data_IF_831376134992
#
_entry.id   IF_831376134992
#
_cell.length_a   1.000
_cell.length_b   1.000
_cell.length_c   1.000
_cell.angle_alpha   90.00
_cell.angle_beta   90.00
_cell.angle_gamma   90.00
#
_symmetry.space_group_name_H-M   'P 1'
#
loop_
_entity.id
_entity.type
_entity.pdbx_description
1 polymer ?
#
# COMPACT_ATOMS: atom_id res chain seq x y z
N UNK A 1 8.91 -11.29 -15.20
CA UNK A 1 8.44 -11.38 -13.91
C UNK A 1 7.32 -10.74 -13.67
N UNK A 2 6.97 -9.71 -13.52
CA UNK A 2 5.54 -8.81 -13.02
C UNK A 2 4.36 -9.58 -13.51
N UNK A 3 4.36 -9.72 -14.80
CA UNK A 3 3.36 -10.67 -15.31
C UNK A 3 3.21 -11.82 -14.75
N UNK A 4 3.94 -12.85 -14.87
CA UNK A 4 3.78 -14.31 -13.99
C UNK A 4 3.27 -14.20 -12.87
N UNK A 5 3.70 -12.74 -11.72
CA UNK A 5 3.59 -12.78 -10.68
C UNK A 5 2.43 -12.24 -10.20
N UNK A 6 2.06 -11.67 -11.50
CA UNK A 6 0.47 -11.07 -10.85
C UNK A 6 -0.61 -12.35 -11.44
N UNK A 7 -0.41 -12.75 -12.52
CA UNK A 7 -1.18 -14.24 -12.96
C UNK A 7 -1.16 -15.04 -12.48
N UNK A 8 -0.64 -15.28 -11.05
CA UNK A 8 -0.97 -16.32 -10.17
C UNK A 8 -0.71 -17.76 -10.78
N UNK A 9 -0.50 -18.43 -11.89
CA UNK A 9 -0.10 -19.42 -12.59
C UNK A 9 -1.15 -19.78 -14.10
N UNK A 10 -2.11 -18.77 -14.32
CA UNK A 10 -2.86 -18.62 -15.72
C UNK A 10 -2.11 -18.06 -16.46
N UNK A 11 -1.51 -19.09 -17.45
CA UNK A 11 -1.11 -18.64 -18.16
C UNK A 11 -1.90 -17.79 -19.69
N UNK A 12 -2.87 -17.39 -19.60
CA UNK A 12 -3.60 -16.61 -20.59
C UNK A 12 -3.35 -14.96 -20.27
N UNK A 13 -3.88 -15.06 -18.76
CA UNK A 13 -3.43 -13.83 -18.39
C UNK A 13 -1.78 -13.32 -18.01
N UNK A 14 -1.33 -14.42 -18.01
CA UNK A 14 0.16 -13.75 -18.16
C UNK A 14 0.74 -13.04 -19.54
N UNK A 15 0.57 -13.98 -20.87
CA UNK A 15 0.60 -13.67 -21.76
C UNK A 15 -0.22 -11.93 -22.05
N UNK A 16 -1.19 -11.76 -21.54
CA UNK A 16 -2.27 -10.83 -22.46
C UNK A 16 -1.54 -9.30 -21.37
N UNK A 17 -0.64 -9.74 -19.95
CA UNK A 17 -0.56 -8.85 -19.13
C UNK A 17 0.95 -8.65 -19.52
N UNK A 18 2.29 -9.22 -20.41
CA UNK A 18 3.56 -9.34 -20.84
C UNK A 18 2.84 -8.26 -22.19
N UNK A 19 1.84 -8.39 -22.82
CA UNK A 19 1.87 -7.91 -24.12
C UNK A 19 1.37 -6.26 -23.93
N UNK A 20 0.49 -6.06 -22.77
CA UNK A 20 -0.49 -4.41 -22.24
C UNK A 20 0.80 -3.97 -22.26
N UNK A 21 2.08 -4.49 -20.83
CA UNK A 21 3.01 -3.81 -20.83
C UNK A 21 4.28 -3.54 -21.55
N UNK A 22 4.36 -4.45 -22.34
CA UNK A 22 5.70 -4.39 -23.70
C UNK A 22 5.18 -3.15 -24.71
N UNK A 23 3.72 -3.56 -25.19
CA UNK A 23 2.98 -2.21 -25.81
C UNK A 23 2.53 -0.50 -25.27
N UNK A 24 3.05 -0.65 -23.85
CA UNK A 24 2.86 0.84 -23.03
C UNK A 24 1.37 1.16 -22.67
N UNK A 25 0.64 -0.09 -22.89
CA UNK A 25 -0.26 0.36 -22.84
C UNK A 25 -0.84 0.06 -21.43
N UNK A 26 -0.69 -0.33 -20.56
CA UNK A 26 -0.41 -0.64 -18.71
C UNK A 26 0.84 -0.37 -18.34
N UNK A 27 1.01 0.13 -17.32
CA UNK A 27 2.09 0.77 -16.18
C UNK A 27 1.73 0.12 -14.70
N UNK A 28 1.75 -0.67 -14.68
CA UNK A 28 1.64 -1.39 -13.22
C UNK A 28 2.11 0.21 -12.15
N UNK A 29 2.08 0.21 -10.60
CA UNK A 29 2.32 1.02 -9.70
C UNK A 29 3.76 0.33 -9.51
N UNK A 30 4.97 1.59 -9.46
CA UNK A 30 6.18 1.53 -9.53
C UNK A 30 6.78 0.56 -7.79
N UNK A 31 5.98 0.61 -7.03
CA UNK A 31 6.11 -0.83 -5.84
C UNK A 31 5.94 -1.98 -6.77
N UNK A 32 4.70 -2.29 -7.04
CA UNK A 32 4.25 -3.37 -7.58
C UNK A 32 5.66 -3.77 -9.15
N UNK A 33 5.44 -2.84 -10.20
CA UNK A 33 6.40 -2.82 -10.96
C UNK A 33 8.00 -3.57 -10.67
N UNK A 34 8.47 -3.14 -9.72
CA UNK A 34 9.96 -3.01 -8.87
C UNK A 34 9.86 -4.70 -8.17
N UNK A 35 8.78 -4.90 -7.68
CA UNK A 35 9.33 -6.00 -6.29
C UNK A 35 8.36 -7.13 -6.99
N UNK A 36 7.90 -6.82 -8.19
CA UNK A 36 7.24 -8.97 -8.15
C UNK A 36 8.01 -9.48 -8.86
N UNK A 37 8.11 -10.83 -8.28
CA UNK A 37 8.82 -11.80 -8.31
C UNK A 37 10.06 -12.13 -7.88
N UNK A 38 10.64 -11.08 -7.16
CA UNK A 38 12.04 -11.11 -6.83
C UNK A 38 11.66 -11.53 -5.26
N UNK A 39 12.53 -12.05 -4.88
CA UNK A 39 12.56 -13.35 -3.63
C UNK A 39 13.30 -12.10 -2.66
N UNK A 40 13.86 -10.82 -2.78
CA UNK A 40 14.33 -9.90 -1.86
C UNK A 40 13.42 -8.81 -2.41
N UNK A 41 12.28 -9.00 -2.06
CA UNK A 41 11.10 -7.50 -2.24
C UNK A 41 10.79 -6.89 -1.08
N UNK A 42 10.43 -5.73 -1.36
CA UNK A 42 9.46 -4.60 -0.43
C UNK A 42 7.98 -5.01 -1.17
N UNK A 43 7.17 -4.53 -0.06
CA UNK A 43 5.94 -4.80 -0.73
C UNK A 43 5.11 -3.92 -1.98
N UNK A 44 4.10 -4.88 -2.50
CA UNK A 44 3.33 -4.48 -4.05
C UNK A 44 2.64 -2.99 -3.32
N UNK A 45 2.09 -2.48 -2.20
CA UNK A 45 1.17 -1.46 -2.04
C UNK A 45 2.17 -0.81 -1.09
N UNK A 46 1.97 0.87 -1.39
CA UNK A 46 2.72 1.62 -0.57
C UNK A 46 1.98 2.80 -0.22
N UNK A 47 0.46 2.51 -0.56
CA UNK A 47 -0.11 3.84 -0.08
C UNK A 47 -1.56 3.57 0.76
N UNK A 48 -1.54 4.29 1.82
CA UNK A 48 -2.48 3.89 2.90
C UNK A 48 -2.81 4.88 3.46
N UNK A 49 -4.46 4.72 3.68
CA UNK A 49 -5.55 5.81 4.23
C UNK A 49 -5.68 5.00 6.21
N UNK A 50 -5.63 6.09 7.16
CA UNK A 50 -6.16 5.70 8.16
C UNK A 50 -6.58 6.01 8.86
N UNK A 51 -8.02 5.40 9.53
CA UNK A 51 -8.55 6.84 10.47
C UNK A 51 -8.28 6.41 12.11
N UNK A 52 -8.48 7.72 12.48
CA UNK A 52 -8.39 7.73 13.77
C UNK A 52 -9.41 7.80 14.61
N UNK A 53 -9.65 7.47 16.18
CA UNK A 53 -11.06 7.31 16.89
C UNK A 53 -10.65 8.57 17.38
N UNK A 54 -11.38 9.03 18.49
CA UNK A 54 -11.30 10.04 19.72
C UNK A 54 -11.21 9.29 20.75
N UNK A 55 -9.89 8.36 20.70
CA UNK A 55 -9.59 7.90 22.23
C UNK A 55 -8.16 7.40 22.04
N UNK A 56 -7.57 7.14 23.31
CA UNK A 56 -5.80 7.30 23.60
C UNK A 56 -5.66 5.78 22.65
N UNK A 57 -6.06 4.89 23.17
CA UNK A 57 -6.00 3.66 21.94
C UNK A 57 -5.76 3.87 20.69
N UNK A 58 -7.02 4.47 20.44
CA UNK A 58 -6.88 4.51 18.44
C UNK A 58 -5.39 5.54 17.92
N UNK A 59 -5.34 6.68 19.22
CA UNK A 59 -4.22 7.39 18.73
C UNK A 59 -3.08 6.43 18.80
N UNK A 60 -3.03 5.84 19.78
CA UNK A 60 -1.26 4.71 20.13
C UNK A 60 -1.20 3.33 19.10
N UNK A 61 -2.44 3.61 18.49
CA UNK A 61 -2.89 2.45 17.18
C UNK A 61 -2.06 3.17 15.93
N UNK A 62 -2.45 4.48 15.81
CA UNK A 62 -1.85 4.90 14.42
C UNK A 62 -0.57 5.61 14.48
N UNK A 63 0.00 5.64 15.89
CA UNK A 63 1.26 5.66 16.01
C UNK A 63 2.08 4.78 15.44
N UNK A 64 1.61 3.61 16.19
CA UNK A 64 2.30 1.93 15.89
C UNK A 64 2.20 2.05 14.24
N UNK A 65 0.73 2.44 13.61
CA UNK A 65 0.88 1.62 12.13
C UNK A 65 1.46 2.59 11.08
N UNK A 66 1.66 4.32 11.90
CA UNK A 66 2.28 5.29 11.24
C UNK A 66 3.62 4.16 10.83
N UNK A 67 4.64 3.99 12.29
CA UNK A 67 6.15 3.41 12.26
C UNK A 67 6.17 1.89 11.41
N UNK A 68 5.49 0.84 11.81
CA UNK A 68 5.30 -0.53 10.69
C UNK A 68 5.12 -0.24 9.27
N UNK A 69 4.30 1.04 8.39
CA UNK A 69 4.04 1.10 7.38
C UNK A 69 5.03 2.02 6.87
N UNK A 70 5.39 2.74 7.09
CA UNK A 70 6.69 3.44 7.32
C UNK A 70 8.31 2.95 7.04
N UNK A 71 8.05 1.84 7.99
CA UNK A 71 9.62 1.08 7.54
C UNK A 71 9.70 0.07 6.69
N UNK A 72 8.30 0.05 6.02
CA UNK A 72 8.75 -0.84 4.71
C UNK A 72 8.32 0.71 3.36
N UNK A 73 8.58 1.66 3.34
CA UNK A 73 8.09 2.71 2.49
C UNK A 73 6.80 3.05 1.92
N UNK A 74 5.84 2.73 2.84
CA UNK A 74 4.67 3.16 2.61
C UNK A 74 4.42 4.82 2.87
N UNK A 75 3.69 5.22 2.23
CA UNK A 75 3.53 6.74 2.20
C UNK A 75 1.59 6.23 3.34
N UNK A 76 0.97 7.10 4.74
CA UNK A 76 0.83 6.90 4.92
C UNK A 76 -0.03 8.41 5.27
N UNK A 77 -1.64 8.39 5.20
CA UNK A 77 -2.58 9.73 5.63
C UNK A 77 -3.58 9.35 6.59
N UNK A 78 -3.48 9.86 7.53
CA UNK A 78 -4.21 10.31 8.72
C UNK A 78 -5.29 11.10 8.17
N UNK A 79 -6.97 10.50 8.79
CA UNK A 79 -7.94 11.09 9.07
C UNK A 79 -7.83 12.10 10.69
N UNK A 80 -8.05 13.28 10.74
CA UNK A 80 -7.80 13.63 12.41
C UNK A 80 -9.31 14.13 12.69
N UNK A 81 -9.98 14.66 11.24
CA UNK A 81 -11.46 14.99 11.58
C UNK A 81 -12.08 14.63 13.06
N UNK A 82 -11.83 13.59 13.48
CA UNK A 82 -12.72 12.63 14.39
C UNK A 82 -12.23 12.96 16.01
N UNK A 83 -10.84 13.40 15.62
CA UNK A 83 -10.67 14.13 17.23
C UNK A 83 -11.35 15.37 17.85
N UNK A 84 -11.47 15.09 19.30
CA UNK A 84 -11.96 16.24 19.71
C UNK A 84 -11.09 17.48 19.54
N UNK A 85 -11.59 18.63 19.44
CA UNK A 85 -10.94 20.11 19.29
C UNK A 85 -10.09 20.36 20.75
N UNK A 86 -9.08 21.34 20.56
CA UNK A 86 -7.67 21.77 22.20
C UNK A 86 -9.18 22.73 22.97
N UNK A 87 -9.01 21.89 24.09
CA UNK A 87 -10.04 22.48 25.25
C UNK A 87 -11.55 21.51 25.38
N UNK A 88 -11.61 20.81 24.58
CA UNK A 88 -12.60 19.94 24.52
C UNK A 88 -12.76 19.15 26.20
N UNK A 89 -13.61 18.57 26.98
CA UNK A 89 -13.06 17.85 27.97
C UNK A 89 -12.54 16.23 27.75
N UNK A 90 -12.68 15.95 28.55
CA UNK A 90 -11.92 14.32 28.93
C UNK A 90 -13.21 13.33 28.73
#
# INVERSE_FOLDING_TARGET
>A
MVALSLAQGDETLARQLADEILSGRFQPATPTFLNAGKQQRGELVSCFLLRIEDNMESIGRAVNSALQLSKRGGGVAFLLSNLREAGAPD
#
